data_IF_811865489593
#
_entry.id   IF_811865489593
#
_cell.length_a   1.000
_cell.length_b   1.000
_cell.length_c   1.000
_cell.angle_alpha   90.00
_cell.angle_beta   90.00
_cell.angle_gamma   90.00
#
_symmetry.space_group_name_H-M   'P 1'
#
loop_
_entity.id
_entity.type
_entity.pdbx_description
1 polymer ?
#
# COMPACT_ATOMS: atom_id res chain seq x y z
N UNK A 1 15.88 5.74 2.83
CA UNK A 1 14.31 5.96 3.84
C UNK A 1 13.28 5.00 2.10
N UNK A 2 12.94 4.97 1.67
CA UNK A 2 12.35 4.05 0.65
C UNK A 2 12.38 2.70 1.00
N UNK A 3 13.34 2.32 1.22
CA UNK A 3 13.85 0.87 1.28
C UNK A 3 13.11 0.37 2.34
N UNK A 4 13.47 1.33 3.60
CA UNK A 4 13.46 1.18 4.76
C UNK A 4 11.65 0.76 4.77
N UNK A 5 10.61 1.96 4.41
CA UNK A 5 9.33 1.65 4.05
C UNK A 5 8.94 0.41 3.37
N UNK A 6 9.52 -0.09 2.33
CA UNK A 6 9.38 -0.91 1.07
C UNK A 6 9.62 -2.36 2.29
N UNK A 7 10.57 -2.69 3.14
CA UNK A 7 10.72 -3.66 4.58
C UNK A 7 9.83 -3.87 5.35
N UNK A 8 9.55 -2.70 6.29
CA UNK A 8 8.29 -2.33 6.94
C UNK A 8 6.66 -2.71 5.95
N UNK A 9 6.72 -2.30 4.63
CA UNK A 9 5.54 -2.93 3.98
C UNK A 9 4.97 -4.65 3.98
N UNK A 10 6.31 -4.84 3.64
CA UNK A 10 6.38 -6.68 3.62
C UNK A 10 6.13 -6.92 4.86
N UNK A 11 7.31 -6.57 6.02
CA UNK A 11 6.43 -6.96 7.12
C UNK A 11 5.46 -6.61 7.99
N UNK A 12 4.38 -5.79 7.46
CA UNK A 12 3.28 -5.67 7.50
C UNK A 12 2.75 -6.79 7.26
N UNK A 13 2.44 -7.41 5.74
CA UNK A 13 1.63 -8.50 5.25
C UNK A 13 2.26 -9.64 5.96
N UNK A 14 3.44 -9.92 6.10
CA UNK A 14 3.61 -10.95 7.01
C UNK A 14 2.91 -10.91 8.60
N UNK A 15 2.91 -10.33 9.54
CA UNK A 15 2.65 -9.79 10.56
C UNK A 15 0.96 -9.81 10.51
N UNK A 16 -0.10 -9.38 9.73
CA UNK A 16 -1.40 -8.90 9.79
C UNK A 16 -2.17 -10.21 9.57
N UNK A 17 -3.19 -10.96 10.72
CA UNK A 17 -3.20 -12.30 10.68
C UNK A 17 -5.01 -11.89 9.38
N UNK A 18 -5.26 -10.67 8.93
CA UNK A 18 -6.67 -10.25 8.56
C UNK A 18 -6.35 -9.85 7.35
N UNK A 19 -7.50 -10.28 6.31
CA UNK A 19 -7.42 -9.53 4.84
C UNK A 19 -7.30 -8.40 4.80
N UNK A 20 -8.23 -7.61 5.70
CA UNK A 20 -9.07 -6.37 5.46
C UNK A 20 -7.42 -5.46 6.04
N UNK A 21 -7.41 -5.95 6.99
CA UNK A 21 -5.94 -5.18 7.78
C UNK A 21 -4.88 -5.49 7.23
N UNK A 22 -4.47 -6.25 6.49
CA UNK A 22 -3.20 -6.32 5.32
C UNK A 22 -3.14 -5.88 4.18
N UNK A 23 -4.70 -5.38 3.72
CA UNK A 23 -4.22 -4.51 2.53
C UNK A 23 -4.26 -3.01 2.57
N UNK A 24 -5.02 -2.78 3.91
CA UNK A 24 -4.60 -1.51 4.56
C UNK A 24 -3.14 -1.39 5.03
N UNK A 25 -2.36 -2.23 5.89
CA UNK A 25 -0.94 -2.17 6.01
C UNK A 25 -0.51 -1.85 4.59
N UNK A 26 -0.47 -2.78 3.96
CA UNK A 26 0.20 -2.92 2.90
C UNK A 26 0.51 -1.09 1.42
N UNK A 27 -0.85 -1.38 1.99
CA UNK A 27 -1.28 0.16 0.75
C UNK A 27 -0.85 1.54 1.49
N UNK A 28 -0.57 1.72 2.72
CA UNK A 28 0.12 3.00 3.26
C UNK A 28 1.44 2.75 3.68
N UNK A 29 2.31 1.87 3.97
CA UNK A 29 3.42 1.50 3.28
C UNK A 29 3.74 2.07 2.13
N UNK A 30 3.08 1.46 0.75
CA UNK A 30 3.71 1.74 -0.73
C UNK A 30 3.37 2.80 -0.90
N UNK A 31 2.10 3.25 -0.25
CA UNK A 31 2.37 5.26 -0.82
C UNK A 31 3.53 5.44 -0.28
N UNK A 32 3.55 5.80 1.29
CA UNK A 32 4.91 5.92 1.80
C UNK A 32 5.97 6.50 0.86
N UNK A 33 6.26 4.62 0.79
CA UNK A 33 7.98 4.47 0.00
C UNK A 33 7.28 5.29 -1.61
N UNK A 34 6.19 5.11 -1.95
CA UNK A 34 6.39 6.00 -3.34
C UNK A 34 6.66 7.67 -3.13
N UNK A 35 5.92 8.08 -2.42
CA UNK A 35 6.18 9.48 -1.39
C UNK A 35 7.88 9.98 -1.52
N UNK A 36 8.40 9.02 -0.79
CA UNK A 36 9.63 8.78 -0.19
C UNK A 36 11.06 8.70 -1.40
N UNK A 37 9.89 8.09 -2.53
CA UNK A 37 11.14 8.10 -3.38
C UNK A 37 11.05 9.01 -5.06
N UNK A 38 10.17 9.81 -5.08
CA UNK A 38 9.77 10.92 -5.77
C UNK A 38 10.43 11.67 -4.81
N UNK A 39 9.97 12.29 -3.64
CA UNK A 39 10.98 12.61 -2.78
C UNK A 39 12.44 13.08 -3.37
N UNK A 40 13.62 11.60 -3.62
CA UNK A 40 14.66 11.09 -3.42
C UNK A 40 15.01 12.10 -4.76
N UNK A 41 14.23 11.39 -5.63
CA UNK A 41 14.24 11.99 -7.15
C UNK A 41 14.29 13.45 -7.86
N UNK A 42 13.44 14.07 -7.12
CA UNK A 42 13.32 15.42 -7.01
C UNK A 42 14.19 16.13 -6.68
N UNK A 43 14.99 15.65 -5.47
CA UNK A 43 16.05 15.88 -5.21
C UNK A 43 17.42 15.78 -6.15
N UNK A 44 17.92 14.81 -6.29
CA UNK A 44 19.26 13.75 -7.31
C UNK A 44 18.94 14.36 -8.81
N UNK A 45 17.58 14.53 -9.20
CA UNK A 45 17.70 14.87 -10.68
C UNK A 45 16.91 15.42 -11.23
N UNK A 46 16.53 16.92 -10.11
CA UNK A 46 15.53 18.12 -10.57
C UNK A 46 14.36 17.33 -11.58
N UNK A 47 13.82 18.56 -12.13
CA UNK A 47 12.78 18.23 -13.26
C UNK A 47 13.48 17.25 -14.62
N UNK A 48 13.31 16.10 -14.61
CA UNK A 48 14.00 15.51 -15.49
C UNK A 48 13.14 14.02 -15.52
N UNK A 49 13.21 14.15 -17.15
CA UNK A 49 11.84 12.85 -17.65
C UNK A 49 11.95 11.93 -16.67
N UNK A 50 12.97 11.45 -16.14
CA UNK A 50 12.90 10.42 -15.25
C UNK A 50 11.72 10.54 -14.08
N UNK A 51 11.70 11.46 -13.38
CA UNK A 51 10.66 11.95 -12.41
C UNK A 51 8.97 12.03 -12.79
N UNK A 52 9.34 12.36 -14.10
CA UNK A 52 7.55 12.52 -14.96
C UNK A 52 7.04 10.86 -14.67
N UNK A 53 7.91 10.36 -15.61
CA UNK A 53 7.63 9.08 -15.61
C UNK A 53 7.10 8.28 -13.95
N UNK A 54 8.05 8.51 -12.76
CA UNK A 54 7.40 7.65 -11.50
C UNK A 54 6.71 8.24 -10.70
N UNK A 55 6.29 10.00 -11.43
CA UNK A 55 5.02 10.46 -10.91
C UNK A 55 3.63 9.57 -11.69
N UNK A 56 3.50 9.39 -13.30
CA UNK A 56 2.31 8.77 -13.65
C UNK A 56 2.30 7.62 -12.67
N UNK A 57 3.47 6.96 -12.92
CA UNK A 57 3.28 5.25 -12.25
C UNK A 57 2.67 5.22 -10.40
N UNK A 58 3.26 6.45 -9.95
CA UNK A 58 2.79 6.74 -8.88
C UNK A 58 1.46 6.92 -8.58
N UNK A 59 0.40 8.14 -9.53
CA UNK A 59 -0.41 8.22 -9.98
C UNK A 59 -1.59 6.98 -10.07
N UNK A 60 -0.93 6.29 -11.15
CA UNK A 60 -1.81 4.99 -11.52
C UNK A 60 -1.93 4.33 -10.50
N UNK A 61 -0.36 3.70 -9.40
CA UNK A 61 -0.67 2.88 -8.14
C UNK A 61 -1.83 3.45 -6.81
N UNK A 62 -2.00 4.52 -7.04
CA UNK A 62 -3.20 5.17 -6.09
C UNK A 62 -4.87 4.96 -6.57
N UNK A 63 -4.81 5.28 -7.86
CA UNK A 63 -6.11 4.04 -8.96
C UNK A 63 -6.07 2.56 -8.34
N UNK A 64 -4.84 2.16 -8.23
CA UNK A 64 -4.60 1.02 -8.47
C UNK A 64 -4.95 -0.03 -6.82
N UNK A 65 -5.05 0.83 -6.29
CA UNK A 65 -4.71 0.59 -4.73
C UNK A 65 -6.50 0.47 -4.23
N UNK A 66 -7.15 1.59 -4.53
CA UNK A 66 -8.14 0.86 -3.94
C UNK A 66 -9.43 0.28 -4.80
N UNK A 67 -8.88 0.08 -6.01
CA UNK A 67 -9.55 -1.00 -6.98
C UNK A 67 -9.34 -2.59 -6.60
N UNK A 68 -7.95 -2.92 -6.31
CA UNK A 68 -7.77 -3.84 -5.75
C UNK A 68 -7.77 -4.15 -4.70
N UNK A 69 -8.06 -3.41 -3.40
CA UNK A 69 -9.08 -3.71 -2.04
C UNK A 69 -10.19 -3.81 -2.54
N UNK A 70 -11.10 -2.97 -3.02
CA UNK A 70 -12.45 -3.17 -3.53
C UNK A 70 -12.71 -4.80 -3.90
N UNK A 71 -11.97 -4.93 -4.90
CA UNK A 71 -12.15 -6.76 -5.74
C UNK A 71 -12.15 -7.51 -4.28
N UNK A 72 -10.97 -7.46 -3.12
CA UNK A 72 -10.78 -8.36 -2.70
C UNK A 72 -11.58 -8.32 -1.44
N UNK A 73 -11.95 -6.75 -0.85
CA UNK A 73 -13.05 -6.92 -0.33
C UNK A 73 -14.19 -7.72 -0.48
N UNK A 74 -14.70 -7.78 -2.47
CA UNK A 74 -16.24 -8.40 -2.66
C UNK A 74 -15.84 -10.09 -2.68
N UNK A 75 -14.47 -10.33 -2.88
CA UNK A 75 -14.82 -11.97 -2.55
C UNK A 75 -14.52 -12.19 -1.90
N UNK A 76 -13.39 -11.42 -0.48
CA UNK A 76 -13.70 -12.01 0.54
C UNK A 76 -14.92 -12.27 1.23
N UNK A 77 -15.95 -11.13 1.08
CA UNK A 77 -17.60 -11.54 1.18
C UNK A 77 -18.13 -12.42 0.82
N UNK A 78 -17.82 -12.44 -0.60
CA UNK A 78 -18.55 -14.31 -1.13
C UNK A 78 -18.14 -15.45 -0.83
N UNK A 79 -16.62 -15.28 0.02
CA UNK A 79 -16.35 -16.32 0.33
C UNK A 79 -16.85 -16.31 1.90
N UNK A 80 -17.69 -15.38 2.46
CA UNK A 80 -17.96 -15.66 3.75
C UNK A 80 -17.17 -15.53 5.16
N UNK A 81 -15.74 -14.70 4.66
CA UNK A 81 -14.86 -14.77 6.13
C UNK A 81 -15.08 -13.71 6.64
N UNK A 82 -15.50 -13.82 8.16
CA UNK A 82 -15.87 -13.04 8.98
C UNK A 82 -14.70 -12.07 9.70
N UNK A 83 -14.91 -10.89 8.54
CA UNK A 83 -13.80 -9.67 9.23
C UNK A 83 -13.55 -10.30 11.07
N UNK A 84 -12.27 -10.55 11.05
CA UNK A 84 -11.39 -10.16 12.61
C UNK A 84 -12.13 -9.29 13.23
N UNK A 85 -12.80 -9.38 14.59
CA UNK A 85 -13.64 -9.14 15.43
C UNK A 85 -12.70 -9.10 16.52
N UNK A 86 -12.13 -7.70 16.91
CA UNK A 86 -11.12 -8.17 18.34
C UNK A 86 -12.62 -8.07 19.08
N UNK A 87 -12.73 -9.02 20.16
CA UNK A 87 -13.91 -9.53 20.98
C UNK A 87 -13.33 -8.07 21.90
N UNK A 88 -14.26 -7.33 22.18
CA UNK A 88 -14.34 -6.72 23.06
C UNK A 88 -14.75 -7.76 24.30
N UNK A 89 -13.72 -8.47 25.50
CA UNK A 89 -14.20 -8.96 26.72
C UNK A 89 -15.02 -7.80 26.80
N UNK A 90 -15.79 -8.04 27.86
CA UNK A 90 -16.29 -7.32 28.69
C UNK A 90 -15.53 -7.48 29.96
#
# INVERSE_FOLDING_TARGET
MGIFFGILGNVGVLKFPDIYTRLQASSKCAVTSLISILLACMFLKGLSPMTGKILVITVFFLVSSPVASHIIARGAWEKGTTPWRRRKSQ
#
